data_IF_952952121139
#
_entry.id   IF_952952121139
#
_cell.length_a   1.000
_cell.length_b   1.000
_cell.length_c   1.000
_cell.angle_alpha   90.00
_cell.angle_beta   90.00
_cell.angle_gamma   90.00
#
_symmetry.space_group_name_H-M   'P 1'
#
loop_
_entity.id
_entity.type
_entity.pdbx_description
1 polymer ?
#
# COMPACT_ATOMS: atom_id res chain seq x y z
N UNK A 1 22.63 2.96 2.74
CA UNK A 1 22.65 3.68 1.78
C UNK A 1 22.66 3.16 0.50
N UNK A 2 24.20 3.13 0.35
CA UNK A 2 24.21 2.37 -1.22
C UNK A 2 23.44 1.37 -1.79
N UNK A 3 22.69 0.44 -0.85
CA UNK A 3 22.32 -0.29 -1.38
C UNK A 3 20.96 0.29 -1.81
N UNK A 4 20.18 1.11 -0.57
CA UNK A 4 18.88 2.01 -1.72
C UNK A 4 19.05 2.53 -2.57
N UNK A 5 20.13 3.37 -3.00
CA UNK A 5 20.06 4.37 -3.94
C UNK A 5 20.58 3.13 -4.94
N UNK A 6 21.34 2.06 -5.24
CA UNK A 6 21.45 1.45 -6.49
C UNK A 6 19.84 1.07 -6.73
N UNK A 7 19.38 0.34 -5.93
CA UNK A 7 18.02 -0.35 -5.45
C UNK A 7 17.06 0.65 -6.77
N UNK A 8 16.68 2.38 -6.08
CA UNK A 8 16.60 3.32 -6.94
C UNK A 8 17.05 3.61 -8.41
N UNK A 9 17.95 3.21 -8.31
CA UNK A 9 18.85 3.55 -9.75
C UNK A 9 18.10 2.63 -10.71
N UNK A 10 18.00 1.04 -10.31
CA UNK A 10 17.34 0.18 -10.97
C UNK A 10 15.86 0.78 -11.45
N UNK A 11 15.68 0.89 -10.36
CA UNK A 11 13.83 1.37 -10.92
C UNK A 11 13.21 2.02 -11.72
N UNK A 12 14.41 3.64 -11.35
CA UNK A 12 14.33 4.35 -12.39
C UNK A 12 14.88 3.80 -13.76
N UNK A 13 15.80 3.10 -14.30
CA UNK A 13 16.37 2.99 -14.98
C UNK A 13 15.32 2.06 -16.31
N UNK A 14 14.46 0.79 -15.09
CA UNK A 14 13.32 0.52 -15.27
C UNK A 14 12.25 1.20 -16.00
N UNK A 15 12.21 1.98 -15.34
CA UNK A 15 10.70 3.52 -15.48
C UNK A 15 11.31 3.52 -16.76
N UNK A 16 12.45 3.78 -17.24
CA UNK A 16 12.53 5.30 -18.56
C UNK A 16 12.67 3.45 -19.43
N UNK A 17 13.03 3.09 -19.46
CA UNK A 17 13.00 1.41 -20.29
C UNK A 17 11.68 1.53 -20.64
N UNK A 18 10.61 1.23 -19.61
CA UNK A 18 8.87 1.48 -20.02
C UNK A 18 8.52 2.90 -20.94
N UNK A 19 8.97 3.35 -20.25
CA UNK A 19 8.64 4.70 -21.16
C UNK A 19 9.21 4.95 -22.71
N UNK A 20 10.48 4.88 -23.20
CA UNK A 20 10.87 4.40 -24.22
C UNK A 20 10.15 3.20 -25.30
N UNK A 21 9.64 1.90 -24.57
CA UNK A 21 8.51 1.48 -25.13
C UNK A 21 7.30 1.82 -25.66
N UNK A 22 6.68 2.87 -24.87
CA UNK A 22 5.75 3.17 -25.03
C UNK A 22 5.82 4.00 -26.58
N UNK A 23 6.95 4.09 -26.83
CA UNK A 23 6.97 5.07 -28.27
C UNK A 23 6.37 4.11 -29.47
N UNK A 24 5.83 5.14 -30.69
CA UNK A 24 5.40 6.22 -30.56
C UNK A 24 4.03 6.95 -30.16
N UNK A 25 3.72 6.22 -29.67
CA UNK A 25 1.96 6.75 -29.79
C UNK A 25 1.41 6.37 -28.34
N UNK A 26 1.85 5.79 -27.46
CA UNK A 26 2.04 6.10 -26.16
C UNK A 26 2.87 6.54 -25.17
N UNK A 27 2.17 6.94 -23.84
CA UNK A 27 3.00 7.38 -22.87
C UNK A 27 2.91 7.01 -21.51
N UNK A 28 4.45 7.37 -20.89
CA UNK A 28 4.28 6.55 -19.58
C UNK A 28 5.24 7.32 -18.11
N UNK A 29 4.71 8.09 -17.10
CA UNK A 29 5.31 8.56 -16.38
C UNK A 29 5.17 7.84 -15.42
N UNK A 30 6.60 8.05 -13.97
CA UNK A 30 6.15 7.99 -12.79
C UNK A 30 6.89 9.33 -11.95
N UNK A 31 6.30 9.68 -10.68
CA UNK A 31 6.34 10.11 -9.79
C UNK A 31 6.90 9.78 -8.50
N UNK A 32 8.38 9.62 -8.65
CA UNK A 32 8.53 9.63 -6.63
C UNK A 32 8.49 10.51 -5.92
N UNK A 33 8.29 10.51 -4.82
CA UNK A 33 7.77 11.37 -4.17
C UNK A 33 8.42 10.59 -2.46
N UNK A 34 9.66 10.91 -1.49
CA UNK A 34 10.01 10.94 0.20
C UNK A 34 9.00 11.46 0.43
N UNK A 35 7.87 10.13 0.75
CA UNK A 35 6.59 10.68 2.19
C UNK A 35 7.12 10.08 3.26
N UNK A 36 8.61 9.93 3.98
CA UNK A 36 8.86 9.77 5.20
C UNK A 36 9.93 9.41 5.36
N UNK A 37 11.10 9.76 6.04
CA UNK A 37 12.35 9.99 6.18
C UNK A 37 12.61 10.37 7.79
N UNK A 38 13.24 9.23 8.51
CA UNK A 38 13.83 9.04 9.75
C UNK A 38 15.24 8.79 9.96
N UNK A 39 15.77 8.27 11.28
CA UNK A 39 17.03 7.94 11.46
C UNK A 39 16.64 6.24 11.13
N UNK A 40 15.55 5.75 11.28
CA UNK A 40 15.18 4.03 10.81
C UNK A 40 14.91 3.92 9.33
N UNK A 41 13.66 5.04 9.10
CA UNK A 41 13.07 4.45 8.47
C UNK A 41 13.14 5.70 6.97
N UNK A 42 13.38 4.89 5.75
CA UNK A 42 13.05 5.69 4.56
C UNK A 42 11.96 5.68 3.74
N UNK A 43 11.12 5.93 3.39
CA UNK A 43 9.73 5.56 2.51
C UNK A 43 9.51 6.53 1.23
N UNK A 44 9.48 5.45 0.13
CA UNK A 44 9.59 6.43 -1.01
C UNK A 44 7.83 5.54 -1.70
N UNK A 45 7.29 6.84 -1.84
CA UNK A 45 5.87 6.84 -2.69
C UNK A 45 6.23 6.62 -4.53
N UNK A 46 5.67 6.24 -4.99
CA UNK A 46 5.48 6.32 -6.33
C UNK A 46 4.11 5.85 -7.12
N UNK A 47 3.96 6.93 -7.56
CA UNK A 47 2.72 7.15 -8.59
C UNK A 47 2.99 6.95 -10.07
N UNK A 48 2.39 6.00 -11.09
CA UNK A 48 2.70 5.75 -12.08
C UNK A 48 1.67 5.59 -13.60
N UNK A 49 2.47 5.69 -14.05
CA UNK A 49 0.97 5.99 -15.29
C UNK A 49 1.42 5.16 -16.80
N UNK A 50 0.75 4.48 -17.20
CA UNK A 50 1.29 3.73 -18.41
C UNK A 50 0.20 3.82 -19.61
N UNK A 51 0.47 4.11 -20.97
CA UNK A 51 -0.15 4.04 -21.91
C UNK A 51 0.05 3.13 -23.43
N UNK A 52 -0.07 2.48 -23.86
CA UNK A 52 1.17 1.24 -24.63
C UNK A 52 0.71 1.45 -25.62
N UNK A 53 1.46 1.61 -26.66
CA UNK A 53 0.41 1.44 -28.35
C UNK A 53 -0.55 0.41 -28.16
N UNK A 54 -1.38 0.53 -28.73
CA UNK A 54 -2.77 -0.67 -28.65
C UNK A 54 -3.25 -1.41 -27.37
N UNK A 55 -2.87 -1.01 -26.19
CA UNK A 55 -3.70 -0.82 -25.07
C UNK A 55 -5.33 -0.34 -25.08
N UNK A 56 -5.73 -0.78 -24.53
CA UNK A 56 -7.51 -0.60 -24.84
C UNK A 56 -8.18 0.71 -24.07
N UNK A 57 -7.05 0.95 -23.00
CA UNK A 57 -7.47 1.94 -22.07
C UNK A 57 -5.52 2.24 -21.29
N UNK A 58 -5.16 3.51 -20.90
CA UNK A 58 -4.25 3.89 -19.93
C UNK A 58 -4.22 2.90 -18.88
N UNK A 59 -3.25 2.34 -17.96
CA UNK A 59 -3.20 2.30 -16.80
C UNK A 59 -2.44 2.86 -15.48
N UNK A 60 -2.70 3.10 -14.15
CA UNK A 60 -2.05 3.95 -13.72
C UNK A 60 -1.67 2.87 -12.28
N UNK A 61 -0.65 3.55 -11.13
CA UNK A 61 -0.14 2.03 -9.97
C UNK A 61 -0.14 3.49 -9.32
N UNK A 62 -0.09 3.05 -7.73
CA UNK A 62 0.29 3.83 -6.74
C UNK A 62 0.95 2.65 -5.88
N UNK A 63 2.09 2.82 -5.25
CA UNK A 63 2.96 1.91 -4.87
C UNK A 63 4.04 2.88 -3.84
N UNK A 64 4.15 2.13 -2.83
CA UNK A 64 5.34 2.57 -1.75
C UNK A 64 6.39 1.55 -1.66
N UNK A 65 7.23 1.95 -1.10
CA UNK A 65 8.30 1.10 -0.42
C UNK A 65 9.03 1.81 0.94
N UNK A 66 8.84 1.55 1.91
CA UNK A 66 9.47 1.48 3.11
C UNK A 66 11.15 0.49 3.11
N UNK A 67 12.10 1.75 3.66
CA UNK A 67 13.44 1.07 3.83
C UNK A 67 13.91 0.88 5.11
N UNK A 68 14.62 0.18 5.73
CA UNK A 68 15.07 -0.09 6.79
C UNK A 68 16.52 0.98 6.96
N UNK A 69 17.03 1.80 7.55
CA UNK A 69 18.21 2.43 6.91
C UNK A 69 19.35 1.35 7.48
N UNK A 70 19.00 0.85 8.64
CA UNK A 70 19.92 -0.14 9.36
C UNK A 70 20.39 -1.36 8.54
N UNK A 71 19.31 -1.70 7.57
CA UNK A 71 20.01 -3.10 6.91
C UNK A 71 19.94 -2.58 5.76
N UNK A 72 19.57 -1.80 4.74
CA UNK A 72 19.39 -1.00 3.26
C UNK A 72 18.08 -2.02 2.69
N UNK A 73 17.50 -2.53 3.30
CA UNK A 73 16.41 -4.11 2.84
C UNK A 73 15.02 -3.22 2.91
N UNK A 74 13.84 -3.46 2.05
CA UNK A 74 12.64 -2.72 1.92
C UNK A 74 11.99 -3.25 3.04
N UNK A 75 11.33 -3.15 4.32
CA UNK A 75 10.65 -4.03 5.41
C UNK A 75 9.27 -4.38 4.83
N UNK A 76 9.14 -5.22 5.04
CA UNK A 76 7.79 -6.45 4.86
C UNK A 76 7.25 -6.64 6.44
N UNK A 77 5.92 -5.33 5.76
CA UNK A 77 4.85 -5.02 7.14
C UNK A 77 4.53 -6.38 7.47
N UNK A 78 4.24 -7.40 6.56
CA UNK A 78 3.59 -8.67 6.79
C UNK A 78 4.05 -9.24 7.61
N UNK A 79 5.20 -9.10 8.38
CA UNK A 79 6.62 -9.32 9.33
C UNK A 79 6.51 -8.16 10.72
N UNK A 80 6.45 -7.40 10.64
CA UNK A 80 6.60 -6.06 11.46
C UNK A 80 5.07 -6.09 12.11
N UNK A 81 4.14 -5.99 11.54
CA UNK A 81 2.49 -6.06 12.40
C UNK A 81 1.75 -6.91 11.93
N UNK A 82 0.50 -6.88 13.10
CA UNK A 82 -0.53 -8.16 12.66
C UNK A 82 -1.12 -7.83 11.93
N UNK A 83 -1.47 -8.56 10.90
CA UNK A 83 -2.06 -9.06 9.35
C UNK A 83 -3.57 -10.01 10.46
N UNK A 84 -4.86 -10.08 9.71
CA UNK A 84 -5.76 -10.93 9.96
C UNK A 84 -5.14 -12.23 9.74
N UNK A 85 -5.34 -13.83 10.13
CA UNK A 85 -4.91 -14.38 10.10
C UNK A 85 -4.76 -15.42 9.01
N UNK A 86 -3.52 -15.96 8.03
CA UNK A 86 -4.16 -17.10 7.50
C UNK A 86 -4.51 -18.15 7.78
N UNK A 87 -5.48 -19.04 6.55
CA UNK A 87 -6.25 -20.02 6.91
C UNK A 87 -8.08 -19.98 7.47
N UNK A 88 -7.89 -18.20 7.60
CA UNK A 88 -9.65 -18.04 7.75
C UNK A 88 -10.11 -17.18 6.32
N UNK A 89 -11.24 -17.53 5.92
CA UNK A 89 -11.86 -17.12 4.77
C UNK A 89 -12.65 -15.22 4.81
N UNK A 90 -12.88 -15.47 6.14
CA UNK A 90 -13.57 -13.91 6.85
C UNK A 90 -12.45 -13.24 7.66
N UNK A 91 -12.70 -12.42 8.02
CA UNK A 91 -12.41 -11.33 9.21
C UNK A 91 -13.31 -10.82 9.75
N UNK A 92 -13.39 -10.25 11.18
CA UNK A 92 -14.60 -8.66 11.58
C UNK A 92 -13.68 -7.74 11.61
N UNK A 93 -13.34 -6.65 11.08
CA UNK A 93 -12.86 -5.46 10.79
C UNK A 93 -13.23 -4.56 12.54
N UNK A 94 -14.39 -5.14 12.94
CA UNK A 94 -14.39 -4.01 14.25
C UNK A 94 -13.71 -4.60 15.27
N UNK A 95 -13.33 -5.62 15.42
CA UNK A 95 -12.42 -6.44 16.49
C UNK A 95 -11.18 -5.40 16.45
N UNK A 96 -10.62 -5.00 15.47
CA UNK A 96 -9.55 -4.13 15.23
C UNK A 96 -8.00 -4.41 15.97
N UNK A 97 -8.20 -5.35 15.28
CA UNK A 97 -6.77 -6.59 16.54
C UNK A 97 -5.70 -6.93 15.81
N UNK A 98 -5.52 -6.17 14.18
CA UNK A 98 -4.93 -6.38 13.14
C UNK A 98 -5.04 -4.87 12.47
N UNK A 99 -3.41 -4.75 11.68
CA UNK A 99 -4.04 -3.34 10.98
C UNK A 99 -4.69 -3.32 9.70
N UNK A 100 -5.42 -4.38 9.08
CA UNK A 100 -5.93 -3.85 8.27
C UNK A 100 -8.06 -3.59 8.72
N UNK A 101 -7.54 -4.30 9.81
CA UNK A 101 -9.39 -4.02 10.62
C UNK A 101 -9.15 -3.22 11.13
N UNK A 102 -7.79 -2.43 11.89
CA UNK A 102 -7.60 -1.04 11.94
C UNK A 102 -7.86 -0.12 10.89
N UNK A 103 -7.76 -0.17 9.70
CA UNK A 103 -7.63 0.52 8.64
C UNK A 103 -9.34 0.86 8.33
N UNK A 104 -9.72 -1.20 8.14
CA UNK A 104 -11.14 -0.25 7.59
C UNK A 104 -12.04 -0.18 8.70
N UNK A 105 -11.76 -0.20 9.78
CA UNK A 105 -12.36 0.55 11.06
C UNK A 105 -11.95 1.97 10.71
N UNK A 106 -10.94 2.69 10.26
CA UNK A 106 -10.96 4.28 10.35
C UNK A 106 -11.43 4.21 8.93
N UNK A 107 -11.55 3.46 7.91
CA UNK A 107 -12.01 4.00 7.01
C UNK A 107 -13.75 3.96 7.03
N UNK A 108 -14.66 3.24 7.58
CA UNK A 108 -15.80 3.25 8.24
C UNK A 108 -16.01 4.19 9.06
N UNK A 109 -15.10 5.36 9.86
CA UNK A 109 -15.20 6.14 10.59
C UNK A 109 -15.20 7.34 9.62
N UNK A 110 -14.53 7.70 8.57
CA UNK A 110 -14.20 8.47 7.31
C UNK A 110 -14.88 8.59 5.86
N UNK A 111 -16.14 7.71 6.25
CA UNK A 111 -16.67 7.32 4.98
C UNK A 111 -18.22 8.46 4.33
N UNK A 112 -18.07 8.77 5.59
CA UNK A 112 -19.08 9.81 4.44
C UNK A 112 -18.14 10.70 3.41
N UNK A 113 -18.94 10.71 2.67
CA UNK A 113 -18.15 11.54 0.87
C UNK A 113 -17.32 10.71 0.68
N UNK A 114 -16.84 10.10 0.64
CA UNK A 114 -15.52 9.30 0.46
C UNK A 114 -15.51 8.05 -0.70
N UNK A 115 -15.81 8.19 -1.95
CA UNK A 115 -16.43 6.92 -2.86
C UNK A 115 -15.09 5.99 -2.98
N UNK A 116 -13.95 6.62 -2.61
CA UNK A 116 -12.67 5.60 -2.93
C UNK A 116 -12.94 4.55 -1.69
N UNK A 117 -13.14 5.38 -0.23
CA UNK A 117 -13.66 4.39 0.55
C UNK A 117 -14.62 3.15 0.40
N UNK A 118 -15.88 3.44 -0.07
CA UNK A 118 -16.78 2.75 -0.64
C UNK A 118 -16.12 1.51 -1.54
N UNK A 119 -15.18 1.89 -2.01
CA UNK A 119 -14.51 0.88 -2.80
C UNK A 119 -13.73 0.10 -2.32
N UNK A 120 -12.79 0.13 -1.43
CA UNK A 120 -12.10 -0.41 -0.35
C UNK A 120 -13.30 -1.44 0.17
N UNK A 121 -14.33 -1.34 0.92
CA UNK A 121 -15.35 -2.21 1.16
C UNK A 121 -15.87 -3.31 0.01
N UNK A 122 -15.88 -2.94 -0.82
CA UNK A 122 -16.26 -3.74 -2.29
C UNK A 122 -14.97 -4.47 -2.74
N UNK A 123 -13.79 -3.99 -2.53
CA UNK A 123 -12.62 -4.91 -3.15
C UNK A 123 -12.25 -5.76 -1.71
N UNK A 124 -12.51 -5.27 -0.83
CA UNK A 124 -12.84 -6.54 0.82
C UNK A 124 -14.17 -7.37 1.00
N UNK A 125 -14.56 -7.71 -0.29
CA UNK A 125 -16.17 -8.40 -0.30
C UNK A 125 -16.84 -7.95 1.00
N UNK A 126 -17.04 -6.81 1.65
CA UNK A 126 -17.50 -6.79 3.15
C UNK A 126 -18.95 -6.87 2.84
N UNK A 127 -19.74 -7.60 3.84
CA UNK A 127 -21.11 -7.55 4.30
C UNK A 127 -21.04 -7.54 5.83
N UNK A 128 -21.85 -5.96 6.03
CA UNK A 128 -21.36 -5.54 7.26
C UNK A 128 -20.16 -5.30 8.02
N UNK A 129 -19.89 -6.08 8.85
CA UNK A 129 -18.54 -5.79 9.60
C UNK A 129 -17.69 -7.10 8.99
N UNK A 130 -17.88 -8.29 8.19
CA UNK A 130 -17.37 -9.23 7.94
C UNK A 130 -16.52 -8.88 6.59
N UNK A 131 -15.45 -9.08 6.27
CA UNK A 131 -15.00 -8.95 5.20
C UNK A 131 -14.13 -10.05 4.65
N UNK A 132 -13.86 -9.95 3.38
CA UNK A 132 -13.27 -11.15 2.99
C UNK A 132 -11.78 -11.02 3.24
N UNK A 133 -10.55 -11.89 3.36
CA UNK A 133 -9.60 -12.03 4.22
C UNK A 133 -8.59 -12.40 2.78
N UNK A 134 -8.04 -11.31 2.28
CA UNK A 134 -7.04 -11.36 1.03
C UNK A 134 -6.17 -12.11 1.17
N UNK A 135 -5.34 -12.23 2.73
CA UNK A 135 -3.87 -13.53 3.01
C UNK A 135 -4.74 -14.74 3.33
N UNK A 136 -5.94 -15.19 3.18
CA UNK A 136 -6.33 -16.62 3.74
C UNK A 136 -5.45 -17.52 3.01
N UNK A 137 -5.05 -17.58 1.91
CA UNK A 137 -4.45 -18.55 1.36
C UNK A 137 -2.79 -18.37 1.40
N UNK A 138 -2.37 -17.40 1.25
CA UNK A 138 -0.91 -16.54 1.53
C UNK A 138 -0.41 -15.29 1.97
N UNK A 139 -0.32 -15.23 3.52
CA UNK A 139 0.04 -14.04 4.31
C UNK A 139 0.35 -12.97 3.09
N UNK A 140 1.52 -13.67 2.12
CA UNK A 140 2.15 -12.92 1.26
C UNK A 140 1.68 -11.97 0.30
N UNK A 141 0.10 -12.26 0.25
CA UNK A 141 -1.02 -11.77 -1.01
C UNK A 141 -1.24 -10.36 0.02
N UNK A 142 -1.11 -10.04 0.76
CA UNK A 142 -1.99 -8.71 1.67
C UNK A 142 -1.14 -7.59 0.94
N UNK A 143 0.24 -7.57 0.49
CA UNK A 143 1.39 -7.07 0.30
C UNK A 143 0.24 -5.99 -1.19
N UNK A 144 -0.73 -6.98 -1.96
CA UNK A 144 -1.24 -6.33 -2.73
C UNK A 144 -2.74 -5.89 -2.49
N UNK A 145 -2.75 -6.13 -1.50
CA UNK A 145 -4.42 -5.30 -0.89
C UNK A 145 -4.31 -4.08 -0.16
N UNK A 146 -3.27 -4.32 0.47
CA UNK A 146 -3.09 -2.73 1.55
C UNK A 146 -1.35 -3.02 1.48
N UNK A 147 -1.28 -1.37 1.37
CA UNK A 147 0.05 -0.91 1.08
C UNK A 147 -0.13 -0.01 2.14
N UNK A 148 1.35 -0.49 2.77
CA UNK A 148 1.26 0.54 4.44
C UNK A 148 2.28 1.78 4.48
N UNK A 149 2.70 3.19 4.53
CA UNK A 149 3.33 3.73 4.26
C UNK A 149 3.77 5.07 5.29
N UNK A 150 5.07 4.78 6.09
CA UNK A 150 5.15 5.89 7.46
C UNK A 150 4.72 7.10 6.87
N UNK A 151 4.02 8.06 7.62
CA UNK A 151 3.94 9.25 7.79
C UNK A 151 4.41 9.82 9.00
N UNK A 152 4.99 11.46 9.03
CA UNK A 152 4.84 12.03 10.50
C UNK A 152 4.00 11.61 11.57
N UNK A 153 2.81 11.96 11.16
CA UNK A 153 1.47 11.14 12.02
C UNK A 153 0.77 10.21 12.55
N UNK A 154 1.66 9.21 11.63
CA UNK A 154 1.09 7.41 11.67
C UNK A 154 1.47 6.96 10.41
N UNK A 155 1.04 5.90 10.40
CA UNK A 155 1.12 4.56 9.37
C UNK A 155 -0.30 5.06 8.29
N UNK A 156 0.37 5.43 7.21
CA UNK A 156 -0.97 5.83 6.16
C UNK A 156 -0.94 4.36 5.34
N UNK A 157 -2.57 3.98 5.16
CA UNK A 157 -2.97 2.28 4.98
C UNK A 157 -3.89 2.75 3.59
N UNK A 158 -3.34 2.94 2.82
CA UNK A 158 -3.66 2.52 0.99
C UNK A 158 -4.36 1.27 0.88
N UNK A 159 -5.60 1.16 0.44
CA UNK A 159 -6.17 -0.21 0.02
C UNK A 159 -6.12 0.47 -1.42
N UNK A 160 -5.48 -1.48 -1.80
CA UNK A 160 -5.43 -1.01 -3.27
C UNK A 160 -6.00 -1.65 -4.23
N UNK A 161 -6.87 -0.92 -5.24
CA UNK A 161 -7.73 -1.07 -5.75
C UNK A 161 -7.23 -1.66 -7.16
N UNK A 162 -7.85 -3.04 -7.28
CA UNK A 162 -7.41 -4.04 -8.61
C UNK A 162 -7.99 -3.40 -9.98
N UNK A 163 -9.26 -3.24 -9.74
CA UNK A 163 -10.13 -2.74 -11.15
C UNK A 163 -9.63 -1.57 -11.88
N UNK A 164 -9.55 -1.32 -12.69
CA UNK A 164 -9.47 -0.66 -13.83
C UNK A 164 -9.98 0.79 -14.06
N UNK A 165 -11.43 0.35 -13.68
CA UNK A 165 -12.37 1.78 -13.45
C UNK A 165 -12.16 2.26 -12.12
N UNK A 166 -11.59 1.85 -10.93
CA UNK A 166 -11.32 2.44 -9.61
C UNK A 166 -9.86 2.77 -9.34
N UNK A 167 -9.37 3.15 -10.95
CA UNK A 167 -7.73 3.21 -10.94
C UNK A 167 -7.69 4.86 -10.09
N UNK A 168 -8.49 5.68 -10.19
CA UNK A 168 -8.52 6.94 -9.75
C UNK A 168 -8.05 6.40 -7.64
N UNK A 169 -8.85 5.53 -7.60
CA UNK A 169 -8.35 5.40 -6.00
C UNK A 169 -7.09 4.74 -5.27
N UNK A 170 -6.23 4.01 -6.23
CA UNK A 170 -5.45 4.11 -6.19
C UNK A 170 -4.00 5.27 -5.35
N UNK A 171 -3.49 5.00 -4.41
CA UNK A 171 -2.90 5.69 -3.11
C UNK A 171 -3.73 6.63 -2.20
N UNK A 172 -5.01 6.27 -2.04
CA UNK A 172 -6.37 6.71 -1.43
C UNK A 172 -6.24 5.61 -0.56
N UNK A 173 -6.51 6.01 0.76
CA UNK A 173 -6.74 5.52 1.91
C UNK A 173 -6.64 6.44 3.56
N UNK A 174 -6.55 5.85 4.26
CA UNK A 174 -6.66 6.15 6.16
C UNK A 174 -5.34 6.48 6.57
N UNK A 175 -5.43 7.38 7.49
CA UNK A 175 -4.22 7.48 7.97
C UNK A 175 -4.21 6.86 9.77
N UNK A 176 -3.68 5.44 10.06
CA UNK A 176 -3.66 5.17 11.72
C UNK A 176 -2.71 5.65 12.76
N UNK A 177 -2.99 5.94 13.48
CA UNK A 177 -2.41 6.28 14.89
C UNK A 177 -1.21 5.67 14.74
N UNK A 178 0.14 5.99 15.33
CA UNK A 178 1.17 5.42 15.57
C UNK A 178 1.10 5.03 16.98
N UNK A 179 0.22 5.24 17.93
CA UNK A 179 -0.11 4.46 19.14
C UNK A 179 -1.19 3.32 19.22
N UNK A 180 -1.72 3.18 17.63
CA UNK A 180 -2.63 2.08 17.90
C UNK A 180 -1.55 1.08 17.05
N UNK A 181 -1.31 1.44 15.51
CA UNK A 181 -0.01 0.56 15.14
C UNK A 181 1.03 0.20 16.09
N UNK A 182 1.14 0.32 16.99
CA UNK A 182 2.35 -0.32 17.70
C UNK A 182 1.81 -1.33 18.61
N UNK A 183 0.48 -0.85 18.83
CA UNK A 183 -0.25 -2.16 19.82
C UNK A 183 -0.54 -3.85 18.26
N UNK A 184 -0.30 -3.10 17.63
CA UNK A 184 -0.12 -4.25 16.86
C UNK A 184 1.51 -4.85 16.03
N UNK A 185 2.45 -4.71 17.16
CA UNK A 185 3.87 -5.15 16.39
C UNK A 185 3.77 -6.65 17.04
N UNK A 186 4.48 -7.07 16.06
CA UNK A 186 4.81 -8.40 16.42
C UNK A 186 5.80 -8.72 17.37
N UNK A 187 6.64 -8.21 17.50
CA UNK A 187 7.86 -7.80 18.31
C UNK A 187 8.39 -6.24 18.29
N UNK A 188 8.80 -6.00 19.61
CA UNK A 188 9.60 -4.54 19.99
C UNK A 188 10.44 -4.17 18.37
N UNK A 189 9.20 -2.94 18.35
CA UNK A 189 10.45 -1.82 17.45
C UNK A 189 9.87 -0.49 17.76
N UNK A 190 11.32 0.44 17.81
CA UNK A 190 11.02 1.57 17.40
C UNK A 190 10.21 1.93 15.77
N UNK A 191 9.03 2.25 16.43
CA UNK A 191 8.04 3.22 14.99
C UNK A 191 8.69 4.57 15.32
N UNK A 192 8.22 5.47 14.48
CA UNK A 192 8.30 6.84 14.76
C UNK A 192 6.98 7.02 16.05
#
# INVERSE_FOLDING_TARGET
MRTINAELDRVFRETVGLALMARPKGDSSCTLTVAFANTRLFTVDATCYWDWPGAAHPSSGWNTTTYDLATGKPLDWTRTVRFPAAGTETFDFTKGNDVVSLALRQAADERNDKACIDEAFRSFECDGSRCRNQGAKKMADWKWSLLLSPRKEGLFAAFNAYSEAERNCRGEGVLLSWRDVRALLLAPRTLP
#
